data_IF_691630678432
#
_entry.id   IF_691630678432
#
_cell.length_a   1.000
_cell.length_b   1.000
_cell.length_c   1.000
_cell.angle_alpha   90.00
_cell.angle_beta   90.00
_cell.angle_gamma   90.00
#
_symmetry.space_group_name_H-M   'P 1'
#
loop_
_entity.id
_entity.type
_entity.pdbx_description
1 polymer ?
#
# COMPACT_ATOMS: atom_id res chain seq x y z
N UNK A 1 -8.04 10.13 -23.55
CA UNK A 1 -7.19 8.76 -22.71
C UNK A 1 -8.73 7.68 -22.33
N UNK A 2 -8.29 6.41 -23.61
CA UNK A 2 -9.03 5.56 -23.26
C UNK A 2 -9.09 4.66 -22.45
N UNK A 3 -10.14 4.47 -21.55
CA UNK A 3 -9.78 3.41 -20.56
C UNK A 3 -11.03 2.30 -21.51
N UNK A 4 -11.09 0.79 -21.28
CA UNK A 4 -11.65 0.20 -22.24
C UNK A 4 -12.89 0.09 -20.84
N UNK A 5 -14.29 -0.64 -22.04
CA UNK A 5 -15.80 -0.83 -21.21
C UNK A 5 -15.81 -1.26 -19.68
N UNK A 6 -14.76 -2.15 -19.50
CA UNK A 6 -14.64 -3.41 -18.15
C UNK A 6 -13.96 -1.99 -16.99
N UNK A 7 -13.08 -1.20 -17.08
CA UNK A 7 -12.17 -0.48 -16.64
C UNK A 7 -13.20 0.71 -16.45
N UNK A 8 -13.86 1.60 -17.44
CA UNK A 8 -15.10 1.95 -17.41
C UNK A 8 -16.05 1.81 -16.23
N UNK A 9 -16.12 0.55 -16.68
CA UNK A 9 -17.68 -0.05 -15.88
C UNK A 9 -17.19 0.26 -13.63
N UNK A 10 -16.19 -0.16 -13.78
CA UNK A 10 -15.69 -0.22 -12.92
C UNK A 10 -15.03 1.13 -11.94
N UNK A 11 -14.51 1.95 -12.30
CA UNK A 11 -14.61 3.17 -12.09
C UNK A 11 -15.95 3.71 -11.72
N UNK A 12 -16.78 3.78 -13.04
CA UNK A 12 -18.19 4.53 -12.64
C UNK A 12 -18.84 3.59 -11.55
N UNK A 13 -18.55 2.34 -11.06
CA UNK A 13 -19.35 2.08 -10.01
C UNK A 13 -18.77 2.37 -8.87
N UNK A 14 -17.18 2.73 -8.69
CA UNK A 14 -16.56 3.57 -7.82
C UNK A 14 -17.47 4.80 -7.52
N UNK A 15 -17.53 6.08 -8.39
CA UNK A 15 -18.25 6.95 -8.61
C UNK A 15 -19.57 7.21 -7.66
N UNK A 16 -20.16 5.71 -8.39
CA UNK A 16 -22.01 5.61 -7.75
C UNK A 16 -21.73 5.32 -6.31
N UNK A 17 -20.92 4.47 -5.74
CA UNK A 17 -20.45 4.38 -4.57
C UNK A 17 -20.14 5.24 -3.72
N UNK A 18 -19.35 6.63 -4.16
CA UNK A 18 -19.35 7.62 -3.47
C UNK A 18 -20.09 8.55 -4.09
N UNK A 19 -21.66 8.61 -4.39
CA UNK A 19 -22.59 9.52 -4.49
C UNK A 19 -22.43 10.31 -5.98
N UNK A 20 -22.04 10.14 -6.63
CA UNK A 20 -21.70 10.80 -7.69
C UNK A 20 -22.96 10.23 -8.57
N UNK A 21 -24.59 10.55 -8.83
CA UNK A 21 -25.62 10.01 -9.45
C UNK A 21 -25.61 9.98 -10.48
N UNK A 22 -25.23 11.01 -11.55
CA UNK A 22 -24.87 11.06 -12.79
C UNK A 22 -24.44 10.07 -13.30
N UNK A 23 -23.67 9.27 -12.58
CA UNK A 23 -23.09 8.04 -13.48
C UNK A 23 -24.26 6.74 -13.68
N UNK A 24 -24.97 6.93 -13.15
CA UNK A 24 -25.66 5.95 -13.27
C UNK A 24 -26.62 6.47 -14.83
N UNK A 25 -27.00 7.25 -15.10
CA UNK A 25 -27.39 7.45 -16.41
C UNK A 25 -26.27 7.36 -17.54
N UNK A 26 -25.07 7.64 -17.14
CA UNK A 26 -23.83 7.44 -18.21
C UNK A 26 -23.44 5.95 -18.34
N UNK A 27 -23.89 4.81 -17.62
CA UNK A 27 -23.26 3.69 -17.12
C UNK A 27 -23.53 2.50 -18.49
N UNK A 28 -22.11 2.01 -19.25
CA UNK A 28 -22.17 1.63 -19.94
C UNK A 28 -23.25 0.19 -19.96
N UNK A 29 -24.03 0.56 -21.58
CA UNK A 29 -24.72 -0.99 -21.32
C UNK A 29 -24.99 -2.32 -21.63
N UNK A 30 -23.67 -2.43 -22.17
CA UNK A 30 -22.60 -3.83 -22.24
C UNK A 30 -21.56 -3.94 -22.08
N UNK A 31 -21.15 -4.54 -20.66
CA UNK A 31 -20.41 -4.86 -19.58
C UNK A 31 -19.78 -6.32 -19.78
N UNK A 32 -18.71 -6.57 -19.52
CA UNK A 32 -18.60 -8.00 -19.51
C UNK A 32 -18.61 -8.09 -17.42
N UNK A 33 -19.33 -8.51 -17.49
CA UNK A 33 -19.52 -8.71 -15.58
C UNK A 33 -18.68 -9.52 -15.22
N UNK A 34 -17.99 -10.44 -15.64
CA UNK A 34 -17.28 -11.29 -15.35
C UNK A 34 -15.54 -10.91 -15.25
N UNK A 35 -15.19 -10.10 -16.07
CA UNK A 35 -14.08 -9.13 -16.38
C UNK A 35 -14.36 -8.27 -15.16
N UNK A 36 -15.68 -7.84 -14.69
CA UNK A 36 -15.66 -6.71 -13.79
C UNK A 36 -15.61 -7.48 -12.54
N UNK A 37 -15.66 -8.95 -12.28
CA UNK A 37 -15.96 -9.80 -10.96
C UNK A 37 -14.70 -9.80 -10.80
N UNK A 38 -13.64 -9.93 -11.46
CA UNK A 38 -12.24 -10.66 -11.86
C UNK A 38 -11.30 -9.23 -10.81
N UNK A 39 -11.63 -8.17 -11.80
CA UNK A 39 -11.17 -7.06 -10.96
C UNK A 39 -11.81 -6.82 -9.66
N UNK A 40 -12.97 -6.78 -9.27
CA UNK A 40 -13.58 -6.60 -7.96
C UNK A 40 -13.03 -7.18 -7.24
N UNK A 41 -12.77 -8.69 -7.34
CA UNK A 41 -11.88 -9.52 -6.27
C UNK A 41 -10.48 -9.33 -6.00
N UNK A 42 -9.74 -8.88 -7.21
CA UNK A 42 -8.24 -8.59 -7.18
C UNK A 42 -8.00 -7.46 -6.13
N UNK A 43 -8.86 -6.25 -6.52
CA UNK A 43 -8.81 -4.96 -5.79
C UNK A 43 -9.39 -5.32 -4.55
N UNK A 44 -9.95 -6.29 -4.08
CA UNK A 44 -10.73 -6.68 -2.59
C UNK A 44 -11.86 -5.23 -2.89
N UNK A 45 -12.82 -4.96 -3.96
CA UNK A 45 -14.15 -4.04 -4.01
C UNK A 45 -15.41 -4.55 -4.08
N UNK A 46 -15.08 -5.96 -4.05
CA UNK A 46 -16.14 -6.37 -4.33
C UNK A 46 -17.80 -6.31 -3.62
N UNK A 47 -17.43 -5.59 -2.38
CA UNK A 47 -18.63 -5.44 -1.47
C UNK A 47 -19.24 -3.82 -1.48
N UNK A 48 -17.76 -2.95 -2.64
CA UNK A 48 -17.55 -1.63 -3.12
C UNK A 48 -18.84 -1.83 -4.31
N UNK A 49 -18.57 -2.58 -5.08
CA UNK A 49 -19.28 -2.43 -6.74
C UNK A 49 -20.70 -3.35 -6.45
N UNK A 50 -20.63 -4.50 -5.50
CA UNK A 50 -22.09 -4.69 -5.10
C UNK A 50 -23.26 -4.11 -4.63
N UNK A 51 -22.28 -2.71 -3.12
CA UNK A 51 -23.33 -1.92 -3.05
C UNK A 51 -24.04 -0.59 -4.36
N UNK A 52 -22.84 -0.48 -4.91
CA UNK A 52 -22.94 0.63 -5.94
C UNK A 52 -23.93 -0.12 -7.47
N UNK A 53 -23.73 -1.04 -8.31
CA UNK A 53 -24.67 -2.27 -8.95
C UNK A 53 -26.06 -2.44 -8.39
N UNK A 54 -26.54 -2.27 -6.84
CA UNK A 54 -27.96 -1.95 -6.53
C UNK A 54 -28.48 -0.91 -6.60
N UNK A 55 -27.52 0.72 -7.07
CA UNK A 55 -28.18 1.38 -7.56
C UNK A 55 -28.22 1.57 -9.36
N UNK A 56 -27.99 1.32 -9.83
CA UNK A 56 -28.28 0.47 -10.93
C UNK A 56 -29.56 0.52 -11.77
N UNK A 57 -30.97 0.99 -12.29
CA UNK A 57 -32.00 0.83 -12.55
C UNK A 57 -32.26 -0.55 -13.48
N UNK A 58 -31.16 -0.96 -14.43
CA UNK A 58 -31.30 -2.23 -15.12
C UNK A 58 -29.26 -2.36 -14.91
N UNK A 59 -29.77 -3.87 -14.53
CA UNK A 59 -28.65 -4.70 -14.60
C UNK A 59 -28.21 -5.72 -15.55
N UNK A 60 -28.27 -5.12 -16.79
CA UNK A 60 -28.28 -5.79 -17.83
C UNK A 60 -27.09 -6.85 -18.19
N UNK A 61 -27.42 -8.49 -18.40
CA UNK A 61 -26.28 -9.06 -18.62
C UNK A 61 -25.76 -9.53 -17.18
N UNK A 62 -26.22 -8.96 -15.90
CA UNK A 62 -25.29 -9.33 -15.11
C UNK A 62 -25.74 -10.56 -14.65
N UNK A 63 -24.97 -11.62 -14.38
CA UNK A 63 -25.51 -12.97 -14.01
C UNK A 63 -25.63 -13.20 -12.77
N UNK A 64 -26.54 -14.09 -12.32
CA UNK A 64 -27.34 -14.21 -10.78
C UNK A 64 -25.64 -14.84 -10.22
N UNK A 65 -25.31 -15.62 -10.61
CA UNK A 65 -24.09 -16.52 -9.60
C UNK A 65 -22.97 -14.79 -9.53
N UNK A 66 -22.78 -14.27 -10.55
CA UNK A 66 -21.67 -12.84 -10.42
C UNK A 66 -22.34 -12.23 -9.14
N UNK A 67 -24.11 -11.83 -9.40
CA UNK A 67 -23.94 -10.93 -8.09
C UNK A 67 -24.62 -11.67 -6.91
N UNK A 68 -24.24 -13.14 -6.26
CA UNK A 68 -24.18 -13.63 -5.58
C UNK A 68 -22.99 -13.55 -5.04
N UNK A 69 -22.06 -13.74 -5.49
CA UNK A 69 -20.79 -13.86 -5.31
C UNK A 69 -20.48 -11.92 -4.71
N UNK A 70 -20.72 -11.02 -5.97
CA UNK A 70 -20.27 -10.03 -5.19
C UNK A 70 -21.33 -9.83 -3.49
N UNK A 71 -22.21 -10.33 -3.69
CA UNK A 71 -23.23 -9.86 -1.96
C UNK A 71 -22.46 -10.92 -1.06
N UNK A 72 -21.87 -11.79 -1.73
CA UNK A 72 -20.57 -12.74 -0.53
C UNK A 72 -19.85 -11.82 0.05
N UNK A 73 -18.93 -10.74 -0.88
CA UNK A 73 -17.70 -10.07 -0.60
C UNK A 73 -18.09 -8.67 -0.02
N UNK A 74 -19.68 -8.66 0.16
CA UNK A 74 -20.53 -7.46 0.70
C UNK A 74 -20.61 -8.19 2.41
N UNK A 75 -21.07 -8.95 2.47
CA UNK A 75 -21.22 -9.66 3.89
C UNK A 75 -20.05 -9.90 4.44
N UNK A 76 -18.74 -10.46 3.85
CA UNK A 76 -17.73 -10.90 4.54
C UNK A 76 -16.91 -9.51 4.91
N UNK A 77 -16.84 -8.87 4.11
CA UNK A 77 -16.27 -7.53 4.45
C UNK A 77 -16.78 -6.88 5.65
N UNK A 78 -18.30 -6.63 5.68
CA UNK A 78 -18.80 -6.59 7.24
C UNK A 78 -18.80 -7.27 8.16
N UNK A 79 -18.69 -8.06 8.60
CA UNK A 79 -18.92 -9.11 8.81
C UNK A 79 -17.38 -8.82 9.86
N UNK A 80 -15.94 -8.89 8.64
CA UNK A 80 -14.44 -8.78 8.87
C UNK A 80 -14.58 -7.70 9.72
N UNK A 81 -15.19 -6.37 9.16
CA UNK A 81 -15.04 -5.13 9.82
C UNK A 81 -15.20 -4.97 11.08
N UNK A 82 -16.47 -5.47 11.51
CA UNK A 82 -17.23 -5.58 13.05
C UNK A 82 -16.67 -5.88 13.61
N UNK A 83 -15.50 -7.30 13.16
CA UNK A 83 -14.79 -8.14 14.14
C UNK A 83 -13.52 -7.38 14.48
N UNK A 84 -12.76 -6.67 13.71
CA UNK A 84 -11.95 -5.68 13.65
C UNK A 84 -12.20 -4.28 14.85
N UNK A 85 -13.74 -3.79 14.32
CA UNK A 85 -13.82 -2.87 15.41
C UNK A 85 -14.04 -3.62 17.12
N UNK A 86 -14.52 -4.32 17.26
CA UNK A 86 -14.65 -4.85 18.82
C UNK A 86 -13.27 -4.94 18.73
N UNK A 87 -12.32 -5.78 18.33
CA UNK A 87 -11.08 -5.73 19.13
C UNK A 87 -10.25 -4.58 18.93
N UNK A 88 -10.37 -3.85 18.29
CA UNK A 88 -9.45 -2.15 18.03
C UNK A 88 -10.39 -1.64 19.37
N UNK A 89 -11.01 -1.82 19.19
CA UNK A 89 -11.49 -0.85 20.58
C UNK A 89 -11.36 -1.72 22.04
N UNK A 90 -11.38 -2.86 22.13
CA UNK A 90 -10.88 -3.34 23.34
C UNK A 90 -8.88 -2.85 23.29
N UNK A 91 -8.24 -3.10 22.21
CA UNK A 91 -6.66 -2.40 22.32
C UNK A 91 -6.72 -1.32 22.66
N UNK A 92 -7.61 -0.37 21.90
CA UNK A 92 -7.53 1.00 22.30
C UNK A 92 -7.74 1.51 23.89
N UNK A 93 -8.92 1.04 24.22
CA UNK A 93 -9.21 1.30 25.85
C UNK A 93 -8.02 0.24 26.79
N UNK A 94 -7.39 -0.73 26.24
CA UNK A 94 -6.24 -1.35 27.54
C UNK A 94 -5.18 -0.70 27.40
N UNK A 95 -4.64 -0.06 26.38
CA UNK A 95 -3.32 1.02 25.71
C UNK A 95 -3.67 2.10 26.32
N UNK A 96 -4.80 2.70 26.57
CA UNK A 96 -5.07 3.61 27.38
C UNK A 96 -5.08 3.43 28.91
N UNK A 97 -5.37 2.78 29.07
CA UNK A 97 -5.66 1.93 30.76
C UNK A 97 -4.18 2.17 30.91
N UNK A 98 -3.21 1.60 30.63
CA UNK A 98 -2.01 1.35 30.74
C UNK A 98 -0.97 2.33 30.11
N UNK A 99 -1.22 3.43 30.24
CA UNK A 99 -0.92 5.01 29.77
C UNK A 99 0.17 4.73 28.55
N UNK A 100 0.09 3.91 27.27
CA UNK A 100 0.67 3.72 26.30
C UNK A 100 0.22 4.89 25.38
N UNK A 101 1.32 5.26 24.69
CA UNK A 101 0.85 6.41 23.52
C UNK A 101 0.92 5.28 22.20
N UNK A 102 0.08 5.52 21.51
CA UNK A 102 -0.37 5.10 20.15
C UNK A 102 -1.00 5.83 19.16
N UNK A 103 -0.37 5.84 18.03
CA UNK A 103 -0.96 6.54 16.93
C UNK A 103 -1.96 5.87 15.94
N UNK A 104 -2.87 5.73 15.63
CA UNK A 104 -3.66 5.03 15.01
C UNK A 104 -3.51 5.86 13.61
N UNK A 105 -3.46 4.96 12.17
CA UNK A 105 -2.82 5.00 11.22
C UNK A 105 -3.59 4.49 9.92
N UNK A 106 -2.92 4.43 8.36
CA UNK A 106 -3.31 4.37 7.37
C UNK A 106 -5.37 3.92 7.39
N UNK A 107 -5.32 2.21 7.06
CA UNK A 107 -6.96 1.79 6.77
C UNK A 107 -7.68 2.36 8.07
N UNK A 108 -7.49 2.08 9.30
CA UNK A 108 -7.82 2.16 10.32
C UNK A 108 -8.51 3.74 10.39
N UNK A 109 -7.82 4.91 10.15
CA UNK A 109 -8.04 5.78 9.84
C UNK A 109 -9.60 6.05 8.51
N UNK A 110 -8.63 5.83 7.36
CA UNK A 110 -9.10 6.28 6.25
C UNK A 110 -10.87 5.33 6.47
N UNK A 111 -10.54 4.13 6.77
CA UNK A 111 -12.52 3.51 6.87
C UNK A 111 -13.46 4.69 7.09
N UNK A 112 -13.09 5.87 7.55
CA UNK A 112 -13.67 6.36 7.74
C UNK A 112 -14.70 7.88 7.22
N UNK A 113 -13.48 7.91 6.51
CA UNK A 113 -14.20 8.72 5.33
C UNK A 113 -15.06 8.20 4.18
N UNK A 114 -15.30 6.50 4.10
CA UNK A 114 -15.82 5.92 3.21
C UNK A 114 -17.44 5.52 3.64
N UNK A 115 -18.37 5.87 2.53
CA UNK A 115 -20.05 6.26 2.66
C UNK A 115 -19.92 4.76 3.42
N UNK A 116 -19.69 4.06 3.49
CA UNK A 116 -20.20 2.56 4.51
C UNK A 116 -18.65 2.19 5.02
N UNK A 117 -18.55 2.40 5.87
CA UNK A 117 -16.51 2.18 6.60
C UNK A 117 -16.61 0.60 6.38
N UNK A 118 -17.49 -0.08 7.01
CA UNK A 118 -17.30 -1.65 7.15
C UNK A 118 -16.68 -2.43 5.60
N UNK A 119 -16.99 -1.42 4.32
CA UNK A 119 -16.61 -1.85 2.95
C UNK A 119 -15.35 -1.52 2.68
N UNK A 120 -14.10 -0.74 3.71
CA UNK A 120 -12.53 -0.44 3.34
C UNK A 120 -12.21 -1.77 3.80
N UNK A 121 -12.26 -2.65 3.31
CA UNK A 121 -10.89 -3.67 3.40
C UNK A 121 -9.96 -3.62 3.97
N UNK A 122 -9.53 -4.31 4.75
CA UNK A 122 -8.20 -4.42 5.55
C UNK A 122 -7.53 -5.63 5.78
N UNK A 123 -6.14 -5.86 5.58
CA UNK A 123 -5.18 -7.13 6.07
C UNK A 123 -5.12 -7.13 7.46
N UNK A 124 -4.29 -5.95 7.85
CA UNK A 124 -3.95 -5.68 9.12
C UNK A 124 -4.33 -4.11 9.54
N UNK A 125 -4.09 -3.90 10.83
CA UNK A 125 -4.40 -3.13 11.51
C UNK A 125 -3.31 -2.57 12.01
N UNK A 126 -2.71 -1.13 11.44
CA UNK A 126 -1.38 -0.34 11.66
C UNK A 126 -1.18 0.38 12.69
N UNK A 127 -0.56 0.07 13.73
CA UNK A 127 -0.76 1.74 14.84
C UNK A 127 1.30 1.86 15.07
N UNK A 128 1.47 3.29 15.40
CA UNK A 128 2.93 3.41 15.79
C UNK A 128 3.16 4.10 17.17
N UNK A 129 3.93 3.14 18.02
CA UNK A 129 4.16 3.36 19.58
C UNK A 129 5.90 4.23 19.67
N UNK A 130 6.01 4.45 20.76
CA UNK A 130 6.90 4.95 21.10
C UNK A 130 8.13 3.63 21.05
N UNK A 131 9.18 3.72 20.86
CA UNK A 131 10.46 2.67 21.23
C UNK A 131 10.54 1.97 22.23
N UNK A 132 10.24 2.76 23.66
CA UNK A 132 10.25 2.62 24.68
C UNK A 132 9.16 2.28 25.86
N UNK A 133 8.32 1.97 24.98
CA UNK A 133 7.15 1.65 24.85
C UNK A 133 6.41 -0.02 24.43
N UNK A 134 7.97 -0.60 23.75
CA UNK A 134 7.95 -1.52 23.30
C UNK A 134 7.10 -2.90 23.51
N UNK A 135 7.35 -2.74 24.65
CA UNK A 135 7.49 -4.22 25.75
C UNK A 135 6.60 -4.13 26.46
N UNK A 136 6.27 -2.93 26.78
CA UNK A 136 4.75 -3.02 27.60
C UNK A 136 3.71 -2.95 26.51
N UNK A 137 3.73 -2.55 25.36
CA UNK A 137 2.99 -2.96 24.58
C UNK A 137 3.01 -4.63 24.16
N UNK A 138 3.27 -5.09 24.06
CA UNK A 138 3.78 -6.47 23.57
C UNK A 138 3.37 -7.09 24.75
N UNK A 139 3.41 -6.77 25.84
CA UNK A 139 3.05 -7.27 27.45
C UNK A 139 1.09 -7.34 27.60
N UNK A 140 0.81 -5.85 27.21
CA UNK A 140 -0.66 -5.66 26.89
C UNK A 140 -1.65 -6.69 25.73
N UNK A 141 -0.48 -6.58 24.95
CA UNK A 141 -1.44 -7.60 23.84
C UNK A 141 -1.53 -9.11 23.97
N UNK A 142 -0.30 -9.72 24.53
CA UNK A 142 -0.55 -11.10 25.21
C UNK A 142 -1.75 -11.49 26.01
N UNK A 143 -1.86 -10.17 27.06
CA UNK A 143 -2.67 -10.17 27.99
C UNK A 143 -4.37 -10.10 27.30
N UNK A 144 -4.16 -9.26 26.17
CA UNK A 144 -5.48 -9.30 25.32
C UNK A 144 -6.06 -10.96 24.72
N UNK A 145 -4.89 -11.59 24.67
CA UNK A 145 -4.76 -12.88 23.68
C UNK A 145 -4.89 -12.76 22.51
N UNK A 146 -3.79 -12.12 21.95
CA UNK A 146 -3.39 -11.72 20.88
C UNK A 146 -1.84 -12.65 21.12
N UNK A 147 -1.45 -13.26 20.00
CA UNK A 147 -0.68 -13.97 19.56
C UNK A 147 0.78 -13.30 18.97
N UNK A 148 1.89 -13.41 19.74
CA UNK A 148 3.14 -12.52 18.63
C UNK A 148 3.58 -13.54 17.47
N UNK A 149 3.45 -13.44 16.42
CA UNK A 149 3.89 -13.86 15.16
C UNK A 149 5.08 -13.57 14.70
N UNK A 150 5.89 -12.20 15.00
CA UNK A 150 6.59 -11.67 14.31
C UNK A 150 7.07 -10.50 15.37
N UNK A 151 8.48 -10.84 15.78
CA UNK A 151 9.04 -9.62 17.36
C UNK A 151 9.98 -9.16 16.54
N UNK A 152 10.44 -9.21 15.28
CA UNK A 152 11.79 -8.88 14.56
C UNK A 152 11.72 -7.30 13.68
N UNK A 153 12.69 -6.63 14.18
CA UNK A 153 12.75 -5.15 13.07
C UNK A 153 11.99 -4.32 14.18
N UNK A 154 11.03 -3.53 13.14
CA UNK A 154 10.52 -2.19 13.62
C UNK A 154 9.33 -2.28 13.60
N UNK A 155 8.62 -3.48 13.33
CA UNK A 155 7.36 -3.78 12.98
C UNK A 155 7.02 -5.19 13.47
N UNK A 156 6.66 -4.96 14.66
CA UNK A 156 5.66 -6.22 15.57
C UNK A 156 4.69 -6.75 15.04
N UNK A 157 4.27 -8.04 14.49
CA UNK A 157 2.80 -8.90 14.43
C UNK A 157 2.40 -9.71 15.30
N UNK A 158 1.06 -8.90 15.22
CA UNK A 158 0.17 -10.10 16.18
C UNK A 158 -0.70 -10.86 15.76
N UNK A 159 -1.54 -11.51 16.57
CA UNK A 159 -2.58 -11.80 15.52
C UNK A 159 -3.77 -12.45 16.68
N UNK A 160 -5.32 -12.25 16.15
CA UNK A 160 -6.24 -12.76 16.83
C UNK A 160 -7.64 -13.25 16.55
N UNK A 161 -7.57 -14.16 16.14
CA UNK A 161 -8.71 -14.40 15.29
C UNK A 161 -8.08 -13.95 13.58
N UNK A 162 -9.74 -13.19 12.39
CA UNK A 162 -8.96 -12.71 11.73
C UNK A 162 -8.28 -11.20 11.93
N UNK A 163 -7.91 -10.72 13.37
CA UNK A 163 -7.37 -9.28 12.97
C UNK A 163 -5.90 -9.85 13.59
N UNK A 164 -5.13 -9.12 12.32
CA UNK A 164 -3.95 -8.88 12.51
C UNK A 164 -4.09 -7.40 12.54
N UNK A 165 -2.68 -7.36 13.92
CA UNK A 165 -1.77 -5.93 13.80
C UNK A 165 -0.71 -6.10 13.58
N UNK A 166 -0.18 -4.54 13.06
CA UNK A 166 1.06 -4.40 13.12
C UNK A 166 1.70 -3.31 13.88
N UNK A 167 2.08 -3.63 14.65
CA UNK A 167 3.09 -2.56 16.01
C UNK A 167 4.13 -2.26 15.30
N UNK A 168 3.89 -0.92 15.07
CA UNK A 168 5.18 -0.15 14.52
C UNK A 168 5.98 0.53 15.70
N UNK A 169 7.49 0.66 15.75
CA UNK A 169 8.21 1.46 16.07
C UNK A 169 8.86 2.81 15.44
N UNK A 170 8.55 2.33 14.25
CA UNK A 170 9.26 3.41 12.78
C UNK A 170 8.18 2.99 12.32
N UNK A 171 8.13 4.34 11.84
CA UNK A 171 6.71 4.39 10.47
C UNK A 171 7.51 3.76 9.31
N UNK A 172 8.81 4.52 8.50
CA UNK A 172 9.17 4.17 7.30
C UNK A 172 10.42 3.20 7.69
N UNK A 173 10.24 2.14 6.91
CA UNK A 173 12.21 1.20 7.23
C UNK A 173 12.85 1.48 6.06
N UNK A 174 12.48 2.15 4.69
CA UNK A 174 12.70 2.14 3.51
C UNK A 174 12.84 2.99 2.79
N UNK A 175 13.82 3.50 2.03
CA UNK A 175 13.71 5.07 1.35
C UNK A 175 13.36 5.11 0.08
N UNK A 176 12.07 5.86 -0.01
CA UNK A 176 11.38 6.04 -1.11
C UNK A 176 11.40 7.90 -1.65
N UNK A 177 11.54 8.00 -2.82
CA UNK A 177 11.57 8.81 -3.03
C UNK A 177 13.29 9.54 -3.39
N UNK A 178 13.29 10.34 -3.94
CA UNK A 178 14.79 10.77 -4.06
C UNK A 178 14.71 12.05 -3.21
N UNK A 179 14.58 12.39 -2.55
CA UNK A 179 15.28 13.43 -1.19
C UNK A 179 15.44 12.97 -0.43
N UNK A 180 15.21 13.61 0.97
CA UNK A 180 15.34 13.31 2.26
C UNK A 180 15.34 11.69 2.37
N UNK A 181 16.12 11.19 3.52
CA UNK A 181 16.02 9.87 4.01
C UNK A 181 14.85 10.14 4.74
N UNK A 182 13.44 9.34 4.21
CA UNK A 182 12.55 8.87 4.50
C UNK A 182 12.55 8.21 6.37
N UNK A 183 13.25 7.28 6.95
CA UNK A 183 13.56 6.84 7.53
C UNK A 183 13.94 7.93 9.10
N UNK A 184 15.06 8.76 8.21
CA UNK A 184 15.25 9.91 9.05
C UNK A 184 14.21 10.78 9.41
N UNK A 185 13.33 11.62 8.09
CA UNK A 185 12.23 12.32 8.16
C UNK A 185 11.26 12.12 9.36
N UNK A 186 10.83 10.75 9.61
CA UNK A 186 9.72 10.27 10.37
C UNK A 186 10.21 9.90 11.78
N UNK A 187 11.63 10.26 12.33
CA UNK A 187 11.42 9.60 13.56
C UNK A 187 10.81 10.59 14.50
N UNK A 188 10.30 11.90 14.14
CA UNK A 188 10.18 12.80 15.42
C UNK A 188 8.21 13.06 14.95
N UNK A 189 7.66 11.01 14.22
CA UNK A 189 6.35 11.37 13.44
C UNK A 189 5.01 11.74 14.75
N UNK A 190 5.66 11.08 16.66
CA UNK A 190 4.77 11.51 17.30
C UNK A 190 4.47 12.85 17.60
N UNK A 191 5.05 13.84 17.41
CA UNK A 191 5.30 15.32 17.63
C UNK A 191 4.03 15.97 16.47
N UNK A 192 3.82 15.26 15.06
CA UNK A 192 2.89 15.71 14.31
C UNK A 192 1.45 15.03 14.61
N UNK A 193 0.79 14.95 15.75
CA UNK A 193 -0.31 14.08 16.36
C UNK A 193 -1.15 14.71 17.33
N UNK A 194 -2.32 14.42 16.90
CA UNK A 194 -3.56 15.31 17.85
C UNK A 194 -4.38 13.96 18.36
N UNK A 195 -5.03 14.18 19.47
CA UNK A 195 -5.71 13.67 20.36
C UNK A 195 -6.67 13.10 19.95
N UNK A 196 -7.28 12.12 19.17
CA UNK A 196 -8.81 11.43 19.20
C UNK A 196 -9.57 10.74 19.91
N UNK A 197 -9.38 10.07 21.09
CA UNK A 197 -9.70 9.36 21.93
C UNK A 197 -9.25 8.93 23.10
N UNK A 198 -9.23 9.30 24.24
CA UNK A 198 -8.80 9.48 25.15
C UNK A 198 -7.09 10.11 25.57
N UNK A 199 -6.83 10.08 26.46
CA UNK A 199 -5.28 10.73 26.56
C UNK A 199 -3.87 10.60 25.88
N UNK A 200 -4.11 9.02 25.53
CA UNK A 200 -2.84 8.09 25.12
C UNK A 200 -3.05 7.73 23.44
N UNK A 201 -4.53 8.05 23.22
CA UNK A 201 -4.72 7.41 21.37
C UNK A 201 -4.92 8.71 20.19
N UNK A 202 -3.99 8.85 19.43
CA UNK A 202 -3.64 9.58 18.67
C UNK A 202 -3.57 9.54 17.25
N UNK A 203 -3.89 10.56 16.61
CA UNK A 203 -3.92 10.30 14.71
C UNK A 203 -2.70 11.39 14.51
N UNK A 204 -2.08 11.40 13.22
CA UNK A 204 -1.47 12.06 12.61
C UNK A 204 -2.51 13.39 11.95
N UNK A 205 -1.73 14.59 12.57
CA UNK A 205 -2.72 15.66 12.06
C UNK A 205 -2.90 15.30 10.16
N UNK A 206 -3.91 16.29 9.64
CA UNK A 206 -4.28 16.35 8.56
C UNK A 206 -3.28 16.03 7.13
N UNK A 207 -2.58 16.76 6.77
CA UNK A 207 -1.16 17.16 6.45
C UNK A 207 -0.23 16.20 6.29
N UNK A 208 0.17 16.28 7.84
CA UNK A 208 1.31 15.01 7.86
C UNK A 208 0.46 13.67 7.45
N UNK A 209 -0.07 13.37 7.58
CA UNK A 209 -1.13 11.80 7.22
C UNK A 209 -1.14 11.77 5.83
N UNK A 210 -1.96 13.14 5.24
CA UNK A 210 -1.90 12.70 3.69
C UNK A 210 -0.18 12.86 2.94
N UNK A 211 0.87 13.49 3.62
CA UNK A 211 2.04 13.72 3.12
C UNK A 211 2.57 11.76 3.19
N UNK A 212 2.30 10.96 4.76
CA UNK A 212 2.87 9.84 5.18
C UNK A 212 1.94 8.69 3.60
N UNK A 213 0.13 9.08 3.62
CA UNK A 213 -0.46 8.11 2.56
C UNK A 213 0.25 8.00 1.40
N UNK A 214 1.11 9.65 0.60
CA UNK A 214 1.79 9.15 -0.45
C UNK A 214 3.36 8.30 -0.22
N UNK A 215 3.93 8.66 0.53
CA UNK A 215 4.92 7.58 0.80
C UNK A 215 5.01 6.66 1.23
N UNK A 216 3.46 5.97 1.40
CA UNK A 216 3.36 4.24 1.93
C UNK A 216 2.96 4.06 0.23
N UNK A 217 1.90 4.97 -0.07
CA UNK A 217 1.73 4.07 -1.75
C UNK A 217 2.81 4.37 -2.84
N UNK A 218 3.88 5.30 -2.39
CA UNK A 218 5.08 5.26 -3.64
C UNK A 218 5.51 4.19 -3.56
N UNK A 219 6.11 3.62 -1.90
CA UNK A 219 6.21 2.15 -1.36
C UNK A 219 6.12 1.57 -1.98
N UNK A 220 4.94 1.19 -1.97
CA UNK A 220 3.91 0.39 -2.73
C UNK A 220 4.16 -0.23 -3.90
N UNK A 221 3.88 1.46 -4.87
CA UNK A 221 3.84 1.45 -6.12
C UNK A 221 5.46 1.40 -6.86
N UNK A 222 6.28 1.47 -6.37
CA UNK A 222 7.56 0.86 -6.57
C UNK A 222 8.30 0.27 -6.58
N UNK A 223 7.51 -1.06 -5.24
CA UNK A 223 8.25 -2.23 -5.05
C UNK A 223 7.10 -3.71 -5.36
N UNK A 224 5.78 -3.40 -5.22
CA UNK A 224 4.69 -4.59 -5.45
C UNK A 224 3.61 -3.90 -6.03
N UNK A 225 3.54 -2.84 -6.43
CA UNK A 225 2.41 -2.39 -6.93
C UNK A 225 1.47 -1.80 -5.73
N UNK A 226 0.37 -0.83 -6.93
CA UNK A 226 -0.53 -0.08 -6.19
C UNK A 226 -1.74 -0.44 -6.94
N UNK A 227 -3.30 -0.76 -5.99
CA UNK A 227 -4.55 -0.73 -6.91
C UNK A 227 -5.55 0.01 -6.10
N UNK A 228 -6.33 -0.09 -7.26
CA UNK A 228 -8.25 0.49 -7.23
C UNK A 228 -8.25 1.52 -6.16
N UNK A 229 -8.12 0.45 -4.76
CA UNK A 229 -8.98 1.14 -3.60
C UNK A 229 -7.44 1.72 -3.02
N UNK A 230 -6.24 1.78 -2.93
CA UNK A 230 -5.25 2.69 -2.42
C UNK A 230 -5.81 4.07 -3.23
N UNK A 231 -6.19 4.33 -4.47
CA UNK A 231 -6.56 5.15 -5.21
C UNK A 231 -7.68 6.06 -4.61
N UNK A 232 -9.11 5.08 -4.36
CA UNK A 232 -9.99 5.62 -3.45
C UNK A 232 -10.10 6.43 -2.15
N UNK A 233 -8.58 5.53 -1.40
CA UNK A 233 -8.62 6.10 -0.36
C UNK A 233 -8.15 8.08 -0.28
N UNK A 234 -7.41 8.02 -1.17
CA UNK A 234 -6.53 9.91 -1.62
C UNK A 234 -7.81 10.41 -1.86
N UNK A 235 -9.16 9.68 -2.90
CA UNK A 235 -9.87 10.08 -3.18
C UNK A 235 -10.87 10.87 -2.31
N UNK A 236 -11.59 10.45 -1.42
CA UNK A 236 -12.15 10.32 -0.36
C UNK A 236 -11.44 11.07 0.51
N UNK A 237 -10.02 11.28 1.14
CA UNK A 237 -9.38 11.78 1.92
C UNK A 237 -9.57 13.54 1.75
N UNK A 238 -9.40 13.35 -0.05
CA UNK A 238 -9.16 14.64 -0.73
C UNK A 238 -10.80 15.71 -0.37
N UNK A 239 -11.96 14.60 -0.81
CA UNK A 239 -12.84 15.21 -0.72
C UNK A 239 -13.59 15.69 0.47
N UNK A 240 -13.15 14.81 1.41
CA UNK A 240 -13.55 15.38 3.04
C UNK A 240 -12.66 16.51 3.28
N UNK A 241 -11.55 16.56 2.75
CA UNK A 241 -10.72 17.50 3.73
C UNK A 241 -9.82 18.33 2.68
N UNK A 242 -10.12 18.23 1.22
CA UNK A 242 -8.80 18.87 0.72
C UNK A 242 -9.16 20.41 0.47
N UNK A 243 -10.72 20.95 0.93
CA UNK A 243 -10.66 22.67 1.27
C UNK A 243 -9.93 22.97 2.11
N UNK A 244 -9.92 21.89 3.24
CA UNK A 244 -9.36 22.83 4.96
C UNK A 244 -7.66 22.46 5.45
N UNK A 245 -7.28 21.66 3.58
CA UNK A 245 -5.61 21.08 4.03
C UNK A 245 -4.52 22.01 3.80
N UNK A 246 -3.65 22.58 4.26
CA UNK A 246 -2.78 23.15 3.86
C UNK A 246 -1.91 22.73 2.90
N UNK A 247 -2.09 23.13 1.11
CA UNK A 247 -1.50 22.37 0.13
C UNK A 247 -0.55 23.15 0.10
N UNK A 248 0.63 24.39 0.80
CA UNK A 248 1.77 25.47 0.37
C UNK A 248 2.59 23.87 1.24
N UNK A 249 2.42 23.69 2.35
CA UNK A 249 2.92 22.87 3.48
C UNK A 249 2.85 21.38 2.75
N UNK A 250 2.15 20.75 2.13
CA UNK A 250 1.88 19.13 1.84
C UNK A 250 3.10 19.61 0.36
N UNK A 251 2.97 20.57 0.01
CA UNK A 251 3.50 20.39 -1.29
C UNK A 251 5.45 20.56 -1.15
N UNK A 252 5.43 21.93 -0.16
CA UNK A 252 6.93 21.59 0.65
C UNK A 252 7.90 20.17 1.16
N UNK A 253 6.39 19.41 1.79
CA UNK A 253 7.15 18.30 2.27
C UNK A 253 7.14 17.38 1.27
N UNK A 254 6.29 17.40 0.15
CA UNK A 254 6.38 16.35 -0.90
C UNK A 254 7.93 16.42 -1.52
N UNK A 255 8.25 17.92 -1.95
CA UNK A 255 9.18 18.43 -2.46
C UNK A 255 10.90 17.65 -1.65
N UNK A 256 10.63 18.02 -0.47
CA UNK A 256 11.93 17.61 0.36
C UNK A 256 11.86 16.04 0.59
N UNK A 257 10.36 15.47 0.18
CA UNK A 257 10.85 14.05 0.15
C UNK A 257 11.21 13.32 -1.14
N UNK A 258 10.89 14.43 -2.67
CA UNK A 258 11.69 14.01 -3.72
C UNK A 258 10.10 13.13 -4.11
N UNK A 259 8.45 13.35 -3.85
CA UNK A 259 7.32 12.77 -4.41
C UNK A 259 6.56 14.17 -4.89
N UNK A 260 7.35 15.06 -5.39
CA UNK A 260 6.10 15.59 -5.96
C UNK A 260 5.34 15.36 -6.99
N UNK A 261 6.35 14.36 -8.24
CA UNK A 261 6.32 13.93 -9.24
C UNK A 261 4.98 12.75 -9.54
N UNK A 262 5.13 11.82 -8.22
CA UNK A 262 4.48 10.70 -7.99
C UNK A 262 3.02 11.23 -7.31
N UNK A 263 3.11 12.23 -6.51
CA UNK A 263 1.88 12.80 -5.66
C UNK A 263 1.09 13.44 -6.68
N UNK A 264 1.36 14.51 -7.78
CA UNK A 264 0.66 14.87 -9.19
C UNK A 264 0.15 13.45 -9.83
N UNK A 265 0.76 13.12 -10.13
CA UNK A 265 0.05 11.69 -10.99
C UNK A 265 -0.66 10.92 -10.26
N UNK A 266 -0.57 11.07 -9.05
CA UNK A 266 -1.60 10.57 -8.44
C UNK A 266 -3.32 11.55 -8.25
N UNK A 267 -2.81 12.23 -7.85
CA UNK A 267 -3.81 13.73 -7.81
C UNK A 267 -4.75 13.44 -9.27
N UNK A 268 -3.71 13.56 -10.58
CA UNK A 268 -4.45 13.84 -11.39
C UNK A 268 -5.25 12.70 -11.68
N UNK A 269 -4.96 11.14 -11.51
CA UNK A 269 -5.80 10.08 -11.43
C UNK A 269 -7.04 10.10 -10.34
N UNK A 270 -7.33 10.72 -9.36
CA UNK A 270 -8.02 10.95 -8.45
C UNK A 270 -9.28 12.13 -8.87
N UNK A 271 -8.53 13.10 -10.08
CA UNK A 271 -9.61 13.80 -10.51
C UNK A 271 -9.76 13.47 -11.59
N UNK A 272 -9.20 12.19 -12.50
CA UNK A 272 -9.82 12.02 -14.05
C UNK A 272 -10.84 10.63 -13.74
N UNK A 273 -10.76 9.89 -11.91
CA UNK A 273 -11.25 8.97 -12.56
C UNK A 273 -12.73 9.48 -11.54
N UNK A 274 -11.99 9.90 -10.45
CA UNK A 274 -13.31 10.24 -9.10
C UNK A 274 -14.15 11.76 -8.96
N UNK A 275 -13.32 12.85 -10.27
CA UNK A 275 -14.14 13.80 -10.04
C UNK A 275 -13.63 14.74 -9.01
N UNK A 276 -12.58 14.26 -8.65
CA UNK A 276 -12.33 14.83 -7.14
C UNK A 276 -11.87 16.37 -7.36
N UNK A 277 -12.23 17.30 -7.17
CA UNK A 277 -12.23 18.87 -6.47
C UNK A 277 -10.69 19.05 -6.69
N UNK A 278 -9.76 19.42 -7.43
CA UNK A 278 -8.31 19.63 -7.19
C UNK A 278 -8.32 20.61 -8.25
N UNK A 279 -8.88 21.95 -7.90
CA UNK A 279 -8.46 23.07 -8.81
C UNK A 279 -7.79 24.27 -9.05
N UNK A 280 -7.36 23.73 -7.56
CA UNK A 280 -6.08 24.86 -7.55
C UNK A 280 -4.33 23.42 -7.81
N UNK A 281 -4.48 23.08 -8.63
CA UNK A 281 -3.01 22.08 -8.54
C UNK A 281 -2.92 22.43 -10.41
N UNK A 282 -2.20 22.80 -10.64
CA UNK A 282 -1.83 22.19 -11.99
C UNK A 282 -0.96 20.91 -12.03
N UNK A 283 -2.55 19.97 -12.39
CA UNK A 283 -2.21 18.93 -12.15
C UNK A 283 -2.36 18.78 -14.02
N UNK A 284 -1.39 18.43 -14.44
CA UNK A 284 -0.83 17.53 -15.62
C UNK A 284 0.39 17.01 -15.90
N UNK A 285 -0.02 15.45 -16.21
CA UNK A 285 0.80 14.21 -16.03
C UNK A 285 0.87 14.54 -17.54
N UNK A 286 1.96 13.34 -17.99
CA UNK A 286 2.16 13.12 -19.75
C UNK A 286 1.21 11.76 -20.24
N UNK A 287 0.53 12.20 -20.98
CA UNK A 287 -0.74 11.12 -21.55
C UNK A 287 -0.02 9.59 -21.44
N UNK A 288 1.28 9.49 -21.96
CA UNK A 288 2.35 8.16 -21.72
C UNK A 288 1.99 7.55 -20.36
N UNK A 289 2.70 8.47 -19.53
CA UNK A 289 2.64 8.36 -18.07
C UNK A 289 1.14 7.53 -17.19
N UNK A 290 0.38 8.60 -17.81
CA UNK A 290 -1.30 8.48 -17.22
C UNK A 290 -1.36 6.95 -18.16
N UNK A 291 -1.26 6.34 -18.79
CA UNK A 291 -1.41 5.07 -19.81
C UNK A 291 -0.65 4.19 -18.60
N UNK A 292 0.60 4.24 -18.49
CA UNK A 292 1.59 3.37 -17.69
C UNK A 292 0.66 2.90 -16.79
N UNK A 293 0.87 4.14 -15.66
CA UNK A 293 -0.07 4.35 -14.02
C UNK A 293 -0.89 3.82 -13.94
N UNK A 294 -2.07 3.70 -15.18
CA UNK A 294 -3.62 3.64 -15.35
C UNK A 294 -3.46 1.85 -15.00
N UNK A 295 -2.20 1.18 -16.22
CA UNK A 295 -2.33 -0.36 -16.81
C UNK A 295 -2.19 -1.11 -15.12
N UNK A 296 -0.62 -0.38 -14.50
CA UNK A 296 -0.43 -0.70 -13.32
C UNK A 296 -1.14 -0.67 -12.22
N UNK A 297 -1.94 0.27 -11.68
CA UNK A 297 -3.43 0.10 -11.31
C UNK A 297 -4.02 -0.82 -11.24
N UNK A 298 -4.27 -0.70 -12.34
CA UNK A 298 -5.40 -1.79 -13.08
C UNK A 298 -4.80 -3.30 -12.91
N UNK A 299 -3.58 -3.64 -13.33
CA UNK A 299 -2.63 -4.71 -13.49
C UNK A 299 -2.13 -5.02 -11.49
N UNK A 300 -2.97 -4.34 -11.27
CA UNK A 300 -2.24 -4.78 -9.53
C UNK A 300 -2.42 -5.01 -8.30
N UNK A 301 -4.04 -4.61 -8.63
CA UNK A 301 -4.62 -5.16 -7.25
C UNK A 301 -4.02 -4.58 -5.62
N UNK A 302 -4.68 -5.64 -4.77
CA UNK A 302 -4.36 -4.74 -3.12
C UNK A 302 -2.92 -5.24 -2.69
N UNK A 303 -2.21 -6.39 -3.13
CA UNK A 303 -0.65 -7.01 -2.97
C UNK A 303 -0.23 -6.68 -3.70
N UNK A 304 -0.29 -5.70 -5.02
CA UNK A 304 0.55 -5.49 -6.30
C UNK A 304 0.19 -6.62 -7.20
N UNK A 305 0.77 -6.03 -8.06
CA UNK A 305 1.04 -7.03 -9.61
C UNK A 305 1.89 -8.15 -9.82
N UNK A 306 1.16 -9.56 -10.11
CA UNK A 306 1.94 -10.61 -10.71
C UNK A 306 3.05 -10.30 -11.13
N UNK A 307 3.47 -9.82 -11.78
CA UNK A 307 4.32 -9.54 -12.97
C UNK A 307 5.52 -8.69 -12.05
N UNK A 308 5.07 -7.32 -11.41
CA UNK A 308 5.49 -7.09 -10.20
C UNK A 308 6.17 -7.44 -8.84
N UNK A 309 7.35 -7.99 -9.24
CA UNK A 309 7.78 -9.25 -7.89
C UNK A 309 8.97 -8.58 -7.30
N UNK A 310 9.76 -9.10 -5.96
CA UNK A 310 11.09 -8.09 -5.53
C UNK A 310 11.87 -8.76 -6.41
N UNK A 311 12.19 -9.92 -7.19
CA UNK A 311 13.01 -10.31 -7.73
C UNK A 311 13.02 -8.94 -9.14
N UNK A 312 12.03 -8.94 -10.05
CA UNK A 312 11.94 -7.50 -11.18
C UNK A 312 12.83 -6.69 -10.42
N UNK A 313 11.85 -5.98 -9.39
CA UNK A 313 12.72 -4.82 -8.91
C UNK A 313 14.14 -5.02 -8.51
N UNK A 314 14.72 -6.04 -8.06
CA UNK A 314 15.73 -6.58 -8.50
C UNK A 314 16.87 -6.23 -9.33
N UNK A 315 16.43 -6.51 -10.42
CA UNK A 315 16.82 -6.21 -12.57
C UNK A 315 16.54 -5.27 -12.38
N UNK A 316 15.39 -4.49 -12.27
CA UNK A 316 15.16 -3.12 -12.45
C UNK A 316 16.22 -1.86 -11.36
N UNK A 317 16.64 -2.02 -10.35
CA UNK A 317 17.77 -1.66 -9.72
C UNK A 317 19.30 -1.30 -10.24
N UNK A 318 19.21 -2.66 -10.84
CA UNK A 318 20.76 -2.90 -11.84
C UNK A 318 21.03 -1.85 -12.85
N UNK A 319 19.71 -1.32 -13.74
CA UNK A 319 19.55 -0.34 -14.94
C UNK A 319 20.22 1.21 -14.21
N UNK A 320 20.00 1.28 -13.21
CA UNK A 320 20.82 2.69 -12.70
C UNK A 320 22.47 2.71 -13.18
N UNK A 321 22.43 3.75 -14.06
CA UNK A 321 24.20 4.10 -14.30
C UNK A 321 24.37 2.76 -15.38
N UNK A 322 23.38 1.48 -15.95
CA UNK A 322 23.64 0.78 -16.93
C UNK A 322 22.60 0.70 -17.69
N UNK A 323 21.88 1.94 -18.33
CA UNK A 323 20.75 1.43 -18.98
C UNK A 323 20.78 0.72 -20.33
N UNK A 324 22.10 0.87 -20.78
CA UNK A 324 22.27 -0.15 -22.18
C UNK A 324 22.76 -1.06 -22.04
N UNK A 325 22.95 -1.66 -20.94
CA UNK A 325 23.27 -2.73 -20.54
C UNK A 325 22.01 -3.90 -21.01
N UNK A 326 22.56 -5.22 -21.44
CA UNK A 326 21.75 -5.83 -22.34
C UNK A 326 20.77 -6.92 -20.77
N UNK A 327 19.54 -7.34 -20.89
CA UNK A 327 19.20 -7.82 -20.00
C UNK A 327 19.61 -9.18 -19.02
N UNK A 328 20.20 -10.22 -19.80
CA UNK A 328 21.55 -10.92 -19.01
C UNK A 328 22.37 -10.50 -18.71
N UNK A 329 23.14 -9.54 -18.53
CA UNK A 329 24.03 -8.82 -17.88
C UNK A 329 23.13 -8.44 -16.59
N UNK A 330 22.33 -7.86 -16.89
CA UNK A 330 21.37 -7.31 -15.34
C UNK A 330 20.99 -8.18 -14.51
N UNK A 331 20.57 -9.22 -15.31
CA UNK A 331 19.72 -10.37 -14.19
C UNK A 331 21.06 -10.49 -14.15
N UNK A 332 22.59 -10.74 -14.07
CA UNK A 332 23.46 -11.82 -13.86
C UNK A 332 24.71 -10.49 -12.84
N UNK A 333 24.06 -9.37 -12.79
CA UNK A 333 24.55 -9.07 -11.98
C UNK A 333 23.37 -8.71 -10.38
N UNK A 334 21.88 -8.64 -10.83
CA UNK A 334 21.07 -8.58 -9.66
C UNK A 334 21.44 -10.13 -8.82
N UNK A 335 21.68 -11.04 -9.64
CA UNK A 335 21.57 -12.76 -9.38
C UNK A 335 23.03 -12.72 -8.17
N UNK A 336 24.14 -12.12 -8.87
CA UNK A 336 25.83 -11.82 -7.70
C UNK A 336 24.77 -11.33 -6.48
N UNK A 337 24.45 -10.11 -6.54
CA UNK A 337 23.90 -9.29 -5.61
C UNK A 337 22.87 -10.14 -4.00
N UNK A 338 22.28 -11.00 -4.92
CA UNK A 338 20.86 -12.23 -4.46
C UNK A 338 21.41 -13.25 -3.24
N UNK A 339 22.80 -13.59 -4.22
CA UNK A 339 23.54 -14.61 -3.72
C UNK A 339 24.22 -13.54 -2.33
N UNK A 340 25.04 -13.04 -2.79
CA UNK A 340 26.35 -12.16 -1.86
C UNK A 340 25.72 -10.80 -0.98
N UNK A 341 24.17 -10.85 -0.96
CA UNK A 341 24.08 -9.18 -0.36
C UNK A 341 24.93 -8.35 0.47
N UNK A 342 25.07 -7.48 0.58
CA UNK A 342 25.87 -6.39 1.34
C UNK A 342 25.75 -6.75 2.84
N UNK A 343 26.44 -6.22 3.42
CA UNK A 343 26.68 -6.21 5.21
C UNK A 343 25.40 -5.55 5.85
N UNK A 344 24.84 -4.51 4.93
CA UNK A 344 23.58 -3.84 5.96
C UNK A 344 22.31 -4.74 5.62
N UNK A 345 22.45 -5.52 5.04
CA UNK A 345 21.52 -6.69 4.87
C UNK A 345 21.63 -7.83 5.58
N UNK A 346 22.88 -8.01 5.86
CA UNK A 346 23.52 -9.33 6.26
C UNK A 346 23.30 -9.04 8.10
N UNK A 347 23.11 -7.75 8.68
CA UNK A 347 23.26 -8.13 10.10
C UNK A 347 21.80 -8.31 10.55
N UNK A 348 20.60 -8.88 9.55
CA UNK A 348 20.00 -9.62 10.06
C UNK A 348 19.83 -10.56 10.80
N UNK A 349 21.13 -11.46 10.17
CA UNK A 349 21.41 -12.83 10.19
C UNK A 349 23.27 -12.53 11.20
N UNK A 350 23.89 -12.03 11.14
CA UNK A 350 24.77 -11.89 12.33
C UNK A 350 24.89 -10.18 12.40
N UNK A 351 24.31 -9.92 13.53
CA UNK A 351 24.43 -8.68 14.61
C UNK A 351 25.75 -7.86 14.28
N UNK A 352 26.72 -8.33 14.30
CA UNK A 352 28.23 -7.69 14.30
C UNK A 352 28.43 -7.24 13.19
N UNK A 353 28.34 -8.60 12.06
CA UNK A 353 28.73 -8.05 10.60
C UNK A 353 29.09 -6.72 10.34
N UNK A 354 27.95 -5.58 10.80
CA UNK A 354 28.07 -4.37 10.25
C UNK A 354 29.57 -3.82 10.69
N UNK A 355 29.74 -4.14 12.00
CA UNK A 355 30.74 -3.58 12.75
C UNK A 355 32.10 -4.50 12.53
N UNK A 356 32.09 -5.54 11.22
CA UNK A 356 33.42 -6.66 11.44
C UNK A 356 33.22 -7.27 10.24
N UNK A 357 33.24 -5.99 8.86
CA UNK A 357 33.52 -6.79 7.49
C UNK A 357 34.01 -8.29 7.15
N UNK A 358 34.82 -8.57 7.87
CA UNK A 358 35.77 -9.87 7.72
C UNK A 358 34.68 -10.97 8.16
N UNK A 359 33.99 -11.11 8.76
CA UNK A 359 32.11 -11.81 9.28
C UNK A 359 31.60 -11.74 7.97
N UNK A 360 31.47 -11.53 7.25
CA UNK A 360 30.28 -11.32 5.92
C UNK A 360 30.55 -12.34 5.58
N UNK A 361 31.56 -13.09 4.88
CA UNK A 361 31.55 -15.09 4.35
C UNK A 361 30.63 -15.79 5.64
N UNK A 362 30.92 -15.90 6.81
CA UNK A 362 30.11 -16.80 7.18
C UNK A 362 28.16 -16.00 7.44
N UNK A 363 28.30 -14.70 7.40
CA UNK A 363 27.12 -14.68 7.74
C UNK A 363 26.26 -15.41 5.96
N UNK A 364 27.34 -15.07 5.51
CA UNK A 364 26.40 -15.84 3.68
C UNK A 364 26.24 -17.34 3.87
N UNK A 365 26.97 -17.88 4.43
CA UNK A 365 27.01 -19.55 4.27
C UNK A 365 25.93 -19.76 5.30
N UNK A 366 25.60 -19.32 6.59
CA UNK A 366 24.32 -18.86 7.94
C UNK A 366 23.25 -19.17 6.92
N UNK A 367 23.40 -17.54 6.13
CA UNK A 367 21.84 -17.43 5.26
C UNK A 367 21.28 -18.44 4.22
N UNK A 368 22.40 -19.22 3.35
CA UNK A 368 22.91 -20.05 2.58
C UNK A 368 22.21 -21.44 3.40
N UNK A 369 22.61 -21.76 4.15
CA UNK A 369 22.05 -22.86 4.91
C UNK A 369 20.65 -22.73 5.23
N UNK A 370 20.04 -21.28 5.82
CA UNK A 370 18.39 -21.02 6.05
C UNK A 370 17.60 -21.39 5.09
N UNK A 371 17.77 -20.98 3.80
CA UNK A 371 17.46 -20.39 2.21
C UNK A 371 17.69 -22.11 1.81
N UNK A 372 18.34 -23.29 1.90
CA UNK A 372 18.33 -24.29 1.45
C UNK A 372 17.22 -25.38 2.09
N UNK A 373 17.48 -25.67 3.84
CA UNK A 373 16.77 -26.00 4.72
C UNK A 373 15.51 -25.93 5.26
N UNK A 374 14.99 -24.38 5.28
CA UNK A 374 14.09 -23.83 6.32
C UNK A 374 13.22 -23.22 4.87
N UNK A 375 13.35 -23.05 3.46
CA UNK A 375 12.90 -22.42 2.56
C UNK A 375 12.45 -23.01 1.41
N UNK A 376 13.26 -23.96 0.95
CA UNK A 376 13.16 -24.83 -0.20
C UNK A 376 12.56 -24.17 -1.20
N UNK A 377 11.11 -24.62 -1.16
CA UNK A 377 9.87 -24.36 -2.19
C UNK A 377 9.79 -23.21 -2.26
N UNK A 378 9.42 -21.98 -1.57
CA UNK A 378 9.74 -20.39 -1.70
C UNK A 378 10.68 -20.31 -2.40
N UNK A 379 11.97 -20.57 -2.34
CA UNK A 379 12.86 -20.11 -3.46
C UNK A 379 12.72 -20.63 -4.63
N UNK A 380 11.98 -21.54 -4.82
CA UNK A 380 12.54 -22.70 -5.78
C UNK A 380 11.30 -22.10 -7.12
N UNK A 381 10.23 -21.29 -6.32
CA UNK A 381 9.04 -19.99 -6.74
C UNK A 381 9.86 -18.93 -6.99
N UNK A 382 10.34 -18.42 -6.41
CA UNK A 382 11.17 -17.29 -6.58
C UNK A 382 12.20 -16.70 -7.71
N UNK A 383 13.16 -18.17 -7.67
CA UNK A 383 13.93 -18.36 -9.04
C UNK A 383 12.93 -18.15 -10.37
N UNK A 384 11.82 -19.11 -10.32
CA UNK A 384 11.01 -18.78 -11.29
C UNK A 384 10.91 -17.52 -11.83
N UNK A 385 10.23 -17.15 -10.67
CA UNK A 385 9.57 -15.37 -11.12
C UNK A 385 10.78 -14.61 -11.27
N UNK A 386 12.07 -14.68 -10.96
CA UNK A 386 13.38 -13.84 -11.57
C UNK A 386 13.40 -14.31 -12.94
N UNK A 387 13.66 -15.43 -13.48
CA UNK A 387 14.17 -16.06 -14.77
C UNK A 387 12.66 -15.71 -15.81
N UNK A 388 11.41 -15.42 -15.09
CA UNK A 388 10.72 -15.00 -16.05
C UNK A 388 10.63 -13.60 -16.27
N UNK A 389 11.28 -12.60 -15.45
CA UNK A 389 11.52 -11.15 -15.74
C UNK A 389 12.34 -10.96 -17.06
N UNK A 390 11.54 -10.09 -18.02
CA UNK A 390 11.67 -9.18 -19.31
C UNK A 390 11.82 -7.98 -19.53
N UNK A 391 11.64 -7.25 -20.55
CA UNK A 391 12.50 -6.26 -21.10
C UNK A 391 11.49 -4.93 -20.41
N UNK A 392 9.94 -5.26 -20.27
CA UNK A 392 9.28 -4.70 -19.50
C UNK A 392 9.84 -3.99 -17.90
N UNK A 393 10.77 -4.30 -17.58
CA UNK A 393 11.39 -4.14 -16.45
C UNK A 393 12.16 -2.21 -16.88
N UNK A 394 12.31 -2.16 -18.18
CA UNK A 394 13.15 -0.81 -18.36
C UNK A 394 11.58 -0.02 -18.84
N UNK A 395 10.52 -0.28 -19.31
CA UNK A 395 9.40 0.15 -19.31
C UNK A 395 9.14 1.28 -17.78
N UNK A 396 9.32 -0.09 -16.60
CA UNK A 396 9.14 -0.03 -15.46
C UNK A 396 9.94 1.20 -14.87
N UNK A 397 11.22 0.82 -15.02
CA UNK A 397 12.46 1.92 -14.71
C UNK A 397 12.30 3.14 -15.13
N UNK A 398 11.39 3.85 -16.60
CA UNK A 398 11.47 5.12 -17.04
C UNK A 398 10.71 5.50 -16.40
N UNK A 399 9.55 5.00 -16.37
CA UNK A 399 8.04 5.06 -15.38
C UNK A 399 8.53 5.57 -14.09
N UNK A 400 8.95 4.99 -13.42
CA UNK A 400 9.51 5.21 -12.14
C UNK A 400 10.73 6.20 -11.42
N UNK A 401 11.72 6.20 -12.65
CA UNK A 401 12.45 7.93 -13.30
C UNK A 401 11.45 9.18 -13.24
N UNK A 402 10.79 9.33 -13.97
CA UNK A 402 9.46 10.43 -14.22
C UNK A 402 8.93 10.17 -12.94
N UNK A 403 8.35 9.49 -12.10
CA UNK A 403 7.58 10.03 -11.15
C UNK A 403 8.78 9.87 -10.08
N UNK A 404 10.00 10.35 -10.15
CA UNK A 404 10.90 10.89 -8.85
C UNK A 404 10.73 9.60 -7.60
N UNK A 405 10.67 8.15 -8.47
CA UNK A 405 10.64 7.20 -7.41
C UNK A 405 12.09 6.34 -7.04
N UNK A 406 12.60 6.23 -8.07
CA UNK A 406 13.98 6.06 -8.12
C UNK A 406 15.16 6.81 -7.53
N UNK A 407 16.03 6.53 -6.47
CA UNK A 407 16.97 7.04 -6.17
C UNK A 407 18.28 7.62 -6.92
#
# INVERSE_FOLDING_TARGET
MNMNTVQTAVIQLLQIYMGMDDCVDTFPKQVDWAEVYELAVKHNIGGILYTAIRKLPEQQGLQKDIQRELQVHFYASVSRSKEHDMRMVQVIEYLNQKKIFHVLMKGWVLKRYYPIPELRTMGDVDFLIREEDRQRTHEALLQLGFLCTSDKGFVWCYEKGNTILEVHSRIVSQKVGRGVDTEQYYLDAISHTEKVRGEYTLCFIKEYHLVYLFVHAAKHFQYAGYGLRGQLDFALFIEKYGNELDWDYIWQELEKLGLSAFARATLTLCKEWFGTKIDFLPVQMEAENYEKMKEIIFAGGVYGYCGRNMEASQVRDQLEGAEKSDLKTLKWKAMIKMIFPDRQYMRMYLKNVEKHPSLLPAAWVIRWYQAIFKRGSRNTQRMKQFLSVDEGVREEYTLLKELDLLQ
#
